data_IF_375833067369
#
_entry.id   IF_375833067369
#
_cell.length_a   1.000
_cell.length_b   1.000
_cell.length_c   1.000
_cell.angle_alpha   90.00
_cell.angle_beta   90.00
_cell.angle_gamma   90.00
#
_symmetry.space_group_name_H-M   'P 1'
#
loop_
_entity.id
_entity.type
_entity.pdbx_description
1 polymer ?
#
# COMPACT_ATOMS: atom_id res chain seq x y z
N UNK A 1 -11.18 20.04 0.52
CA UNK A 1 -11.01 19.87 -0.87
C UNK A 1 -11.58 19.30 -1.43
N UNK A 2 -12.68 19.44 -2.14
CA UNK A 2 -13.88 18.49 -2.46
C UNK A 2 -13.46 18.66 -4.14
N UNK A 3 -13.31 17.28 -5.41
CA UNK A 3 -13.11 17.53 -6.05
C UNK A 3 -14.23 16.25 -6.86
N UNK A 4 -15.20 16.90 -7.31
CA UNK A 4 -16.31 16.14 -8.08
C UNK A 4 -16.11 16.33 -9.87
N UNK A 5 -16.11 15.16 -10.34
CA UNK A 5 -16.02 14.33 -11.54
C UNK A 5 -14.70 14.24 -12.33
N UNK A 6 -14.02 13.46 -12.69
CA UNK A 6 -13.45 12.79 -13.77
C UNK A 6 -14.49 13.24 -15.15
N UNK A 7 -14.36 13.60 -15.76
CA UNK A 7 -14.51 13.49 -17.66
C UNK A 7 -13.58 13.83 -18.70
N UNK A 8 -13.35 13.31 -19.57
CA UNK A 8 -12.45 13.17 -20.38
C UNK A 8 -11.43 14.75 -21.27
N UNK A 9 -12.40 15.65 -20.96
CA UNK A 9 -11.82 17.04 -20.61
C UNK A 9 -11.23 17.89 -19.91
N UNK A 10 -10.02 18.05 -18.91
CA UNK A 10 -9.32 18.06 -17.96
C UNK A 10 -9.92 19.47 -17.58
N UNK A 11 -11.06 19.72 -16.87
CA UNK A 11 -11.86 21.14 -16.46
C UNK A 11 -12.09 20.59 -14.75
N UNK A 12 -10.99 20.99 -14.05
CA UNK A 12 -11.32 20.51 -12.94
C UNK A 12 -11.92 21.82 -11.84
N UNK A 13 -12.61 22.35 -11.92
CA UNK A 13 -13.67 23.24 -10.82
C UNK A 13 -13.07 22.58 -9.37
N UNK A 14 -12.25 23.50 -8.50
CA UNK A 14 -11.50 23.50 -7.55
C UNK A 14 -12.12 24.67 -6.55
N UNK A 15 -13.21 24.74 -5.43
CA UNK A 15 -13.01 25.56 -4.68
C UNK A 15 -12.52 25.94 -3.48
N UNK A 16 -11.94 27.38 -3.20
CA UNK A 16 -11.40 27.36 -1.69
C UNK A 16 -12.21 27.37 -0.60
N UNK A 17 -12.47 27.12 0.63
CA UNK A 17 -13.07 27.02 1.83
C UNK A 17 -14.04 28.57 1.87
N UNK A 18 -13.34 29.47 1.17
CA UNK A 18 -14.14 30.39 0.84
C UNK A 18 -15.12 30.35 -0.60
N UNK A 19 -14.91 29.89 -1.02
CA UNK A 19 -16.07 29.72 -2.45
C UNK A 19 -15.39 30.23 -3.41
N UNK A 20 -14.12 30.44 -3.55
CA UNK A 20 -13.03 31.27 -4.80
C UNK A 20 -13.02 30.13 -5.92
N UNK A 21 -12.98 30.27 -6.70
CA UNK A 21 -12.67 29.55 -8.17
C UNK A 21 -10.98 29.66 -8.22
N UNK A 22 -10.20 28.29 -8.18
CA UNK A 22 -8.54 28.16 -8.40
C UNK A 22 -8.34 28.09 -9.59
N UNK A 23 -7.85 28.66 -10.25
CA UNK A 23 -7.20 29.32 -11.39
C UNK A 23 -7.04 27.39 -12.24
N UNK A 24 -7.28 27.38 -12.99
CA UNK A 24 -6.61 25.86 -13.87
C UNK A 24 -5.22 25.40 -13.96
N UNK A 25 -4.81 26.27 -14.01
CA UNK A 25 -3.65 26.65 -14.49
C UNK A 25 -2.21 26.89 -12.74
N UNK A 26 -2.75 27.01 -12.07
CA UNK A 26 -2.24 26.76 -11.05
C UNK A 26 -2.67 25.24 -9.99
N UNK A 27 -3.84 24.38 -10.35
CA UNK A 27 -3.83 22.87 -10.58
C UNK A 27 -3.45 22.41 -11.25
N UNK A 28 -3.07 22.49 -12.34
CA UNK A 28 -1.98 21.53 -13.43
C UNK A 28 -0.30 21.85 -12.52
N UNK A 29 -0.57 23.08 -12.07
CA UNK A 29 1.01 23.24 -11.88
C UNK A 29 1.10 22.37 -10.53
N UNK A 30 0.10 22.79 -9.56
CA UNK A 30 0.59 21.91 -8.47
C UNK A 30 0.18 20.27 -8.14
N UNK A 31 -0.52 19.61 -9.42
CA UNK A 31 -0.48 18.56 -9.72
C UNK A 31 1.19 18.01 -10.59
N UNK A 32 1.74 18.73 -10.99
CA UNK A 32 3.02 18.50 -11.92
C UNK A 32 3.82 18.33 -11.20
N UNK A 33 3.82 19.18 -10.05
CA UNK A 33 4.69 19.28 -8.79
C UNK A 33 4.55 18.38 -7.66
N UNK A 34 3.35 18.16 -7.29
CA UNK A 34 3.49 17.34 -6.16
C UNK A 34 3.97 15.69 -6.22
N UNK A 35 4.76 15.55 -5.84
CA UNK A 35 5.83 14.22 -5.21
C UNK A 35 5.25 13.05 -4.45
N UNK A 36 4.01 13.37 -3.89
CA UNK A 36 3.24 12.65 -3.27
C UNK A 36 3.24 12.74 -1.53
N UNK A 37 2.83 12.06 -0.71
CA UNK A 37 2.95 11.61 0.44
C UNK A 37 4.09 10.84 1.08
N UNK A 38 5.12 11.10 1.85
CA UNK A 38 5.76 9.84 2.63
C UNK A 38 4.67 8.81 3.06
N UNK A 39 5.27 7.31 3.11
CA UNK A 39 4.62 6.60 3.29
C UNK A 39 3.10 6.20 2.63
N UNK A 40 2.66 7.09 1.96
CA UNK A 40 1.63 7.02 1.22
C UNK A 40 1.56 6.69 -0.26
N UNK A 41 1.06 4.84 -0.83
CA UNK A 41 1.49 4.45 -1.76
C UNK A 41 2.88 5.14 -2.59
N UNK A 42 3.82 4.78 -1.58
CA UNK A 42 5.46 6.11 -2.26
C UNK A 42 5.89 4.68 -2.75
N UNK A 43 6.02 5.59 -4.28
CA UNK A 43 6.71 4.53 -5.27
C UNK A 43 8.20 4.25 -5.03
N UNK A 44 8.76 4.07 -4.11
CA UNK A 44 10.25 3.95 -3.64
C UNK A 44 11.30 3.64 -4.52
N UNK A 45 11.39 2.48 -4.80
CA UNK A 45 12.53 2.05 -5.47
C UNK A 45 11.87 0.75 -6.86
N UNK A 46 12.65 0.82 -7.74
CA UNK A 46 12.55 -0.03 -8.93
C UNK A 46 13.71 -1.09 -8.53
N UNK A 47 13.99 -2.17 -8.70
CA UNK A 47 14.99 -3.08 -8.21
C UNK A 47 14.89 -4.19 -9.34
N UNK A 48 15.81 -4.66 -9.98
CA UNK A 48 15.54 -5.09 -11.06
C UNK A 48 13.77 -5.63 -12.25
N UNK A 49 13.28 -4.50 -11.94
CA UNK A 49 12.25 -4.19 -12.76
C UNK A 49 10.90 -4.55 -11.59
N UNK A 50 11.00 -4.86 -10.51
CA UNK A 50 10.54 -4.77 -9.88
C UNK A 50 10.06 -4.02 -8.64
N UNK A 51 8.55 -3.20 -8.60
CA UNK A 51 8.58 -1.79 -8.08
C UNK A 51 8.21 -2.47 -6.27
N UNK A 52 8.77 -1.51 -5.67
CA UNK A 52 8.66 -1.20 -3.88
C UNK A 52 8.23 0.00 -3.77
N UNK A 53 6.54 0.02 -3.31
CA UNK A 53 5.76 0.64 -3.09
C UNK A 53 5.39 0.65 -1.57
N UNK A 54 6.23 1.65 -0.74
CA UNK A 54 5.51 2.03 0.62
C UNK A 54 4.46 2.60 0.99
N UNK A 55 3.32 1.91 1.45
CA UNK A 55 1.68 2.35 1.93
C UNK A 55 1.54 1.90 3.30
N UNK A 56 2.77 2.34 4.10
CA UNK A 56 2.76 1.63 5.72
C UNK A 56 1.77 3.11 6.29
N UNK A 57 1.07 4.01 6.16
CA UNK A 57 0.02 4.81 6.58
C UNK A 57 -1.27 4.04 6.54
N UNK A 58 -1.46 3.38 5.47
CA UNK A 58 -2.51 2.32 5.61
C UNK A 58 -2.68 1.04 6.92
N UNK A 59 -3.55 1.86 7.86
CA UNK A 59 -3.48 1.49 8.86
C UNK A 59 -5.06 1.10 9.21
N UNK A 60 -5.87 0.50 8.55
CA UNK A 60 -7.02 -0.07 8.04
C UNK A 60 -7.49 -0.90 6.84
N UNK A 61 -7.81 -1.40 6.90
CA UNK A 61 -8.93 -2.41 5.66
C UNK A 61 -9.26 -1.63 4.60
N UNK A 62 -10.09 -0.66 4.46
CA UNK A 62 -10.40 0.26 3.95
C UNK A 62 -9.12 0.94 2.76
N UNK A 63 -8.26 1.24 3.71
CA UNK A 63 -6.94 2.12 3.07
C UNK A 63 -6.37 0.99 2.29
N UNK A 64 -6.22 -0.17 2.84
CA UNK A 64 -5.81 -1.70 1.86
C UNK A 64 -6.36 -1.74 0.60
N UNK A 65 -7.78 -2.05 0.70
CA UNK A 65 -8.65 -1.80 -0.34
C UNK A 65 -8.10 -0.94 -1.53
N UNK A 66 -8.15 0.00 -1.13
CA UNK A 66 -7.94 1.36 -2.70
C UNK A 66 -6.01 1.17 -2.43
N UNK A 67 -5.07 0.61 -1.75
CA UNK A 67 -3.91 0.41 -1.94
C UNK A 67 -4.04 -0.87 -3.15
N UNK A 68 -4.64 -1.79 -3.16
CA UNK A 68 -4.62 -2.88 -3.76
C UNK A 68 -5.35 -2.36 -4.84
N UNK A 69 -6.29 -2.09 -5.24
CA UNK A 69 -6.67 -1.92 -5.98
C UNK A 69 -6.25 -0.54 -7.43
N UNK A 70 -5.19 0.38 -6.63
CA UNK A 70 -4.74 1.13 -7.68
C UNK A 70 -3.33 0.43 -8.40
N UNK A 71 -3.20 -1.00 -8.05
CA UNK A 71 -2.17 -1.74 -8.50
C UNK A 71 -2.26 -2.26 -10.14
N UNK A 72 -1.84 -2.20 -10.88
CA UNK A 72 -1.73 -2.33 -12.05
C UNK A 72 -1.11 -3.90 -12.77
N UNK A 73 -0.66 -4.50 -11.51
CA UNK A 73 0.55 -5.79 -12.30
C UNK A 73 0.16 -6.73 -10.79
N UNK A 74 0.62 -7.38 -10.45
CA UNK A 74 0.40 -9.12 -9.83
C UNK A 74 1.16 -8.34 -8.74
N UNK A 75 1.18 -8.48 -7.65
CA UNK A 75 0.99 -7.76 -6.49
C UNK A 75 2.25 -8.47 -5.56
N UNK A 76 2.99 -8.83 -4.88
CA UNK A 76 3.15 -9.49 -3.41
C UNK A 76 3.06 -8.26 -2.48
N UNK A 77 2.17 -8.43 -1.51
CA UNK A 77 1.22 -7.61 0.08
C UNK A 77 1.77 -7.92 0.96
N UNK A 78 2.27 -6.85 1.50
CA UNK A 78 3.18 -7.31 2.94
C UNK A 78 1.59 -6.37 3.92
N UNK A 79 1.82 -7.47 4.36
CA UNK A 79 -0.19 -7.33 5.39
C UNK A 79 0.41 -7.74 7.10
N UNK A 80 -0.32 -6.95 7.71
CA UNK A 80 -0.31 -7.37 9.30
C UNK A 80 0.28 -5.98 10.03
N UNK A 81 0.11 -6.51 11.64
CA UNK A 81 0.17 -5.12 12.50
C UNK A 81 -0.71 -5.83 13.90
N UNK A 82 -1.17 -4.92 14.32
CA UNK A 82 -2.13 -5.29 15.70
C UNK A 82 -3.62 -4.73 14.72
N UNK A 83 -4.05 -6.10 15.08
CA UNK A 83 -5.62 -6.07 14.80
C UNK A 83 -6.41 -5.39 15.92
N UNK A 84 -7.12 -4.55 15.07
CA UNK A 84 -8.44 -3.98 16.33
C UNK A 84 -9.69 -4.61 15.75
N UNK A 85 -10.17 -5.28 15.56
CA UNK A 85 -10.83 -6.19 15.19
C UNK A 85 -11.67 -5.84 13.66
N UNK A 86 -10.95 -6.00 12.97
CA UNK A 86 -10.90 -5.42 11.18
C UNK A 86 -11.57 -6.86 10.60
N UNK A 87 -12.83 -6.61 9.98
CA UNK A 87 -13.59 -7.48 8.82
C UNK A 87 -12.04 -7.46 7.26
N UNK A 88 -11.78 -8.32 6.98
CA UNK A 88 -11.25 -8.72 5.72
C UNK A 88 -11.51 -8.94 4.77
N UNK A 89 -13.03 -9.57 5.01
CA UNK A 89 -13.67 -9.91 3.91
C UNK A 89 -13.86 -9.42 3.09
N UNK A 90 -13.85 -8.03 2.61
CA UNK A 90 -14.06 -7.24 1.61
C UNK A 90 -12.86 -7.12 1.43
N UNK A 91 -12.03 -7.62 1.50
CA UNK A 91 -10.62 -7.81 0.43
C UNK A 91 -10.58 -9.02 -0.29
N UNK A 92 -11.65 -10.00 -0.28
CA UNK A 92 -11.14 -11.18 -0.73
C UNK A 92 -11.30 -10.96 -2.34
N UNK A 93 -12.48 -10.36 -3.00
CA UNK A 93 -12.06 -10.44 -4.24
C UNK A 93 -11.05 -9.68 -5.12
N UNK A 94 -10.41 -8.17 -4.24
CA UNK A 94 -9.54 -7.38 -5.10
C UNK A 94 -8.53 -8.12 -4.68
N UNK A 95 -7.97 -9.05 -3.79
CA UNK A 95 -6.96 -10.14 -3.44
C UNK A 95 -6.94 -11.18 -4.25
N UNK A 96 -7.88 -12.09 -4.61
CA UNK A 96 -8.29 -12.84 -5.83
C UNK A 96 -7.77 -12.72 -7.02
N UNK A 97 -8.01 -10.99 -7.38
CA UNK A 97 -7.59 -10.59 -8.75
C UNK A 97 -6.25 -9.97 -8.57
N UNK A 98 -5.45 -9.16 -7.82
CA UNK A 98 -4.41 -9.06 -7.53
C UNK A 98 -3.04 -9.40 -6.88
N UNK A 99 -3.48 -9.78 -6.17
CA UNK A 99 -2.16 -10.65 -5.36
C UNK A 99 -1.84 -11.85 -5.52
N UNK A 100 -0.55 -11.79 -5.94
CA UNK A 100 0.27 -13.42 -5.97
C UNK A 100 0.56 -14.53 -4.79
N UNK A 101 1.24 -12.93 -3.99
CA UNK A 101 1.55 -13.88 -2.19
C UNK A 101 0.95 -13.11 -1.39
N UNK A 102 1.13 -13.23 -0.09
CA UNK A 102 0.84 -12.46 1.37
C UNK A 102 1.88 -12.70 2.22
N UNK A 103 2.29 -11.64 2.59
CA UNK A 103 3.99 -11.94 3.67
C UNK A 103 3.14 -10.80 4.80
N UNK A 104 2.49 -11.95 6.01
CA UNK A 104 1.86 -11.41 7.06
C UNK A 104 3.53 -11.08 8.22
N UNK A 105 3.08 -9.23 8.37
CA UNK A 105 4.08 -9.24 9.56
C UNK A 105 3.33 -8.31 10.32
N UNK A 106 3.49 -9.14 11.54
CA UNK A 106 3.13 -8.99 12.59
C UNK A 106 3.24 -10.16 13.50
N UNK A 107 3.14 -9.71 15.08
CA UNK A 107 3.22 -10.94 16.14
C UNK A 107 2.07 -12.17 16.30
N UNK A 108 1.06 -11.35 15.26
CA UNK A 108 -0.66 -12.16 15.01
C UNK A 108 -1.35 -12.12 14.56
N UNK A 109 -0.76 -13.03 13.00
CA UNK A 109 -1.53 -12.98 11.88
C UNK A 109 -2.57 -13.63 11.50
N UNK A 110 -2.90 -14.46 12.65
CA UNK A 110 -4.05 -16.17 12.83
C UNK A 110 -5.22 -15.10 11.89
N UNK A 111 -5.78 -14.36 11.85
CA UNK A 111 -7.26 -13.60 11.40
C UNK A 111 -6.93 -13.40 9.92
N UNK A 112 -5.98 -12.56 9.34
CA UNK A 112 -5.38 -12.33 7.99
C UNK A 112 -5.14 -13.88 7.09
N UNK A 113 -4.28 -14.67 8.52
CA UNK A 113 -3.93 -16.32 7.01
C UNK A 113 -5.33 -17.14 7.17
N UNK A 114 -6.07 -16.49 8.16
CA UNK A 114 -7.42 -17.68 7.88
C UNK A 114 -8.30 -17.46 6.71
N UNK A 115 -8.53 -15.74 6.62
CA UNK A 115 -9.27 -14.83 5.93
C UNK A 115 -8.63 -15.45 4.03
N UNK A 116 -7.69 -15.57 3.50
CA UNK A 116 -6.47 -15.30 2.58
C UNK A 116 -5.96 -17.02 2.51
N UNK A 117 -6.03 -18.02 3.20
CA UNK A 117 -5.69 -18.89 2.70
C UNK A 117 -6.83 -19.70 1.96
N UNK A 118 -7.61 -19.60 2.12
CA UNK A 118 -8.67 -20.39 0.89
C UNK A 118 -8.48 -19.65 -0.52
N UNK A 119 -7.98 -18.42 -0.70
CA UNK A 119 -7.42 -18.21 -1.99
C UNK A 119 -6.54 -17.42 -1.99
N UNK A 120 -5.46 -17.31 -1.75
CA UNK A 120 -3.86 -16.84 -2.08
C UNK A 120 -2.89 -18.08 -1.95
N UNK A 121 -2.36 -19.09 -2.95
CA UNK A 121 -1.14 -20.12 -2.47
C UNK A 121 -0.22 -19.49 -1.69
N UNK A 122 0.58 -18.59 -1.90
CA UNK A 122 1.67 -18.49 -1.29
C UNK A 122 1.53 -17.37 -0.38
N UNK A 123 1.02 -18.02 1.24
CA UNK A 123 1.19 -17.26 2.79
C UNK A 123 2.43 -17.73 3.29
N UNK A 124 2.91 -16.20 3.83
CA UNK A 124 4.55 -16.47 4.76
C UNK A 124 4.01 -15.79 5.95
N UNK A 125 4.25 -15.91 6.97
CA UNK A 125 4.18 -15.23 8.41
C UNK A 125 5.80 -15.21 8.94
N UNK A 126 6.15 -13.48 9.34
CA UNK A 126 7.30 -12.78 10.04
C UNK A 126 7.14 -12.12 10.27
N UNK A 127 7.84 -11.62 11.69
CA UNK A 127 8.18 -10.34 13.00
C UNK A 127 9.31 -9.92 12.34
N UNK A 128 9.68 -9.91 11.28
CA UNK A 128 11.31 -8.60 10.39
C UNK A 128 10.53 -8.46 9.12
N UNK A 129 11.26 -7.08 9.25
CA UNK A 129 10.58 -6.41 8.07
C UNK A 129 11.58 -6.55 7.05
N UNK A 130 12.46 -6.49 7.54
CA UNK A 130 13.75 -7.16 6.94
C UNK A 130 13.73 -8.71 5.75
N UNK A 131 13.18 -9.50 6.82
CA UNK A 131 12.91 -10.71 6.39
C UNK A 131 11.74 -10.82 5.20
N UNK A 132 10.71 -9.76 5.94
CA UNK A 132 9.00 -9.93 4.62
C UNK A 132 9.87 -9.09 3.07
N UNK A 133 10.53 -8.32 3.05
CA UNK A 133 11.36 -7.76 1.84
C UNK A 133 11.98 -8.56 0.94
N UNK A 134 13.04 -9.39 2.09
CA UNK A 134 14.19 -10.47 1.34
C UNK A 134 13.14 -11.69 0.45
N UNK A 135 11.77 -12.16 1.33
CA UNK A 135 10.64 -13.20 1.19
C UNK A 135 9.89 -12.11 -0.14
N UNK A 136 9.87 -11.43 -0.29
CA UNK A 136 8.68 -10.57 -1.50
C UNK A 136 10.02 -10.70 -2.95
N UNK A 137 11.26 -10.18 -2.27
CA UNK A 137 11.96 -9.88 -3.50
C UNK A 137 12.11 -11.24 -4.00
N UNK A 138 12.33 -12.70 -3.17
CA UNK A 138 12.54 -14.01 -4.12
C UNK A 138 11.89 -14.69 -4.48
N UNK A 139 10.38 -13.91 -4.21
CA UNK A 139 9.09 -14.42 -4.97
C UNK A 139 8.36 -13.33 -6.59
N UNK A 140 9.01 -12.31 -6.13
CA UNK A 140 9.21 -11.23 -6.98
C UNK A 140 9.60 -11.57 -8.47
N UNK A 141 8.83 -11.60 -9.71
CA UNK A 141 9.85 -11.07 -10.18
C UNK A 141 9.14 -10.31 -11.52
N UNK A 142 10.16 -9.65 -12.56
CA UNK A 142 10.07 -8.29 -13.07
C UNK A 142 8.45 -8.04 -13.95
N UNK A 143 8.57 -6.73 -13.51
CA UNK A 143 6.84 -6.03 -13.27
C UNK A 143 6.08 -6.58 -12.56
N UNK A 144 6.40 -7.15 -11.73
CA UNK A 144 5.43 -7.38 -10.34
C UNK A 144 5.67 -6.18 -9.18
N UNK A 145 4.65 -5.64 -8.29
CA UNK A 145 4.67 -4.75 -7.30
C UNK A 145 5.29 -5.61 -5.70
N UNK A 146 5.92 -5.31 -5.35
CA UNK A 146 5.98 -5.38 -3.74
C UNK A 146 5.32 -4.57 -3.11
N UNK A 147 4.20 -4.49 -2.46
CA UNK A 147 3.55 -3.38 -2.03
C UNK A 147 3.56 -3.64 0.06
N UNK A 148 3.66 -2.58 0.91
CA UNK A 148 3.59 -2.43 2.27
C UNK A 148 2.64 -1.94 2.29
N UNK A 149 1.17 -2.50 2.09
CA UNK A 149 0.03 -1.86 2.82
C UNK A 149 -0.92 -2.59 3.79
N UNK A 150 -0.70 -2.20 5.37
CA UNK A 150 -0.76 -3.40 6.32
C UNK A 150 -1.62 -3.69 7.06
N UNK A 151 -3.09 -2.69 6.40
CA UNK A 151 -3.79 -2.48 7.11
C UNK A 151 -4.46 -2.97 8.64
N UNK A 152 -3.35 -2.98 9.52
CA UNK A 152 -3.60 -2.86 10.79
C UNK A 152 -2.23 -1.86 11.19
N UNK A 153 -2.41 -1.40 12.58
CA UNK A 153 -1.43 -0.43 13.05
C UNK A 153 -0.25 -1.25 13.55
N UNK A 154 0.51 -0.19 13.49
CA UNK A 154 2.17 -1.08 13.61
C UNK A 154 2.71 -0.99 14.73
N UNK A 155 2.31 -0.83 16.19
CA UNK A 155 2.17 -0.84 17.38
C UNK A 155 2.84 -2.19 18.09
N UNK A 156 2.88 -3.24 17.25
CA UNK A 156 3.40 -4.62 17.43
C UNK A 156 4.73 -4.76 17.82
N UNK A 157 5.24 -4.45 16.10
CA UNK A 157 6.67 -4.28 16.05
C UNK A 157 7.46 -3.44 15.92
N UNK A 158 6.54 -2.15 15.90
CA UNK A 158 7.23 -0.71 15.12
C UNK A 158 6.45 0.40 16.23
N UNK A 159 7.85 1.83 16.57
CA UNK A 159 6.80 2.42 17.80
C UNK A 159 5.93 2.90 16.61
N UNK A 160 5.83 3.56 15.27
CA UNK A 160 4.39 4.23 14.54
C UNK A 160 4.41 3.47 13.05
N UNK A 161 4.12 3.61 12.31
CA UNK A 161 4.11 3.73 10.60
C UNK A 161 4.92 4.23 10.22
N UNK A 162 5.51 5.63 10.67
CA UNK A 162 6.56 6.40 9.99
C UNK A 162 7.73 5.56 9.94
N UNK A 163 7.78 4.79 11.25
CA UNK A 163 8.89 3.65 11.61
C UNK A 163 9.06 2.68 10.39
N UNK A 164 8.21 2.42 10.75
CA UNK A 164 7.48 0.67 9.91
C UNK A 164 7.84 1.28 8.42
N UNK A 165 7.22 2.02 7.85
CA UNK A 165 7.66 2.45 7.15
C UNK A 165 9.43 2.81 6.43
N UNK A 166 9.84 3.26 6.87
CA UNK A 166 11.25 3.78 7.19
C UNK A 166 12.37 2.78 7.30
N UNK A 167 11.78 1.88 8.28
CA UNK A 167 12.72 0.57 7.77
C UNK A 167 12.44 -0.38 6.75
N UNK A 168 11.12 -0.40 6.46
CA UNK A 168 10.85 -1.32 4.79
C UNK A 168 11.55 -0.30 3.71
N UNK A 169 11.94 0.94 3.90
CA UNK A 169 13.04 1.61 2.79
C UNK A 169 14.42 0.97 2.87
N UNK A 170 14.68 1.00 4.19
CA UNK A 170 15.57 0.81 4.64
C UNK A 170 16.63 -1.21 3.98
N UNK A 171 15.35 -1.75 4.52
CA UNK A 171 15.39 -2.94 4.11
C UNK A 171 15.25 -3.65 2.40
N UNK A 172 14.53 -2.46 1.79
CA UNK A 172 14.37 -2.98 0.47
C UNK A 172 16.00 -1.76 -0.35
N UNK A 173 16.02 -0.96 0.48
CA UNK A 173 18.07 -0.72 -0.37
C UNK A 173 18.92 -1.59 0.50
N UNK A 174 18.62 -2.06 0.76
CA UNK A 174 19.68 -3.34 1.43
C UNK A 174 19.34 -4.52 0.28
N UNK A 175 18.55 -4.76 -0.20
CA UNK A 175 18.51 -5.84 -1.27
C UNK A 175 19.42 -6.10 -2.49
#
# INVERSE_FOLDING_TARGET
MVCKNFHSDFNFICHTENGSEIDNDVIRESLLTFSGLPHRLEKFLKIQGVNYINDSKATNVNAAYYALDSMRAPTIWIAGGVDKGNDYTDLLPIVREKVKAIICLGINNTKIMETFKPVIEIIVETESITEAVKVANKIAVKKDNVLLSPACASYDLFENYEDRGDQFKEAVRNL
#
